data_IF_648373053460
#
_entry.id   IF_648373053460
#
_cell.length_a   1.000
_cell.length_b   1.000
_cell.length_c   1.000
_cell.angle_alpha   90.00
_cell.angle_beta   90.00
_cell.angle_gamma   90.00
#
_symmetry.space_group_name_H-M   'P 1'
#
loop_
_entity.id
_entity.type
_entity.pdbx_description
1 polymer ?
#
# COMPACT_ATOMS: atom_id res chain seq x y z
N UNK A 1 -5.99 -7.74 -1.45
CA UNK A 1 -5.54 -9.08 -1.53
C UNK A 1 -4.57 -9.06 -0.74
N UNK A 2 -4.82 -10.10 0.23
CA UNK A 2 -4.18 -10.54 0.88
C UNK A 2 -3.29 -11.87 0.43
N UNK A 3 -2.43 -11.59 0.23
CA UNK A 3 -1.26 -13.17 -0.34
C UNK A 3 -0.14 -13.24 0.51
N UNK A 4 1.05 -13.67 -0.14
CA UNK A 4 2.17 -14.38 1.00
C UNK A 4 2.31 -13.01 1.53
N UNK A 5 2.56 -13.30 2.76
CA UNK A 5 3.19 -11.91 3.79
C UNK A 5 4.65 -11.23 3.40
N UNK A 6 4.69 -9.92 4.00
CA UNK A 6 6.29 -9.35 2.80
C UNK A 6 6.60 -8.37 4.07
N UNK A 7 7.97 -8.55 4.00
CA UNK A 7 8.66 -7.29 5.20
C UNK A 7 9.75 -6.46 3.68
N UNK A 8 9.68 -5.40 4.40
CA UNK A 8 11.50 -4.75 3.63
C UNK A 8 11.82 -4.34 4.91
N UNK A 9 13.14 -4.43 4.99
CA UNK A 9 13.65 -3.52 5.88
C UNK A 9 14.83 -2.47 5.09
N UNK A 10 14.68 -1.37 5.37
CA UNK A 10 15.83 -0.47 4.72
C UNK A 10 16.93 0.47 5.24
N UNK A 11 17.86 0.03 5.42
CA UNK A 11 19.13 0.79 6.31
C UNK A 11 20.44 1.83 5.74
N UNK A 12 20.27 2.76 5.84
CA UNK A 12 21.11 3.82 5.44
C UNK A 12 22.82 3.69 6.42
N UNK A 13 22.43 3.22 7.21
CA UNK A 13 23.42 3.45 8.74
C UNK A 13 23.90 2.19 9.02
N UNK A 14 25.14 2.71 9.02
CA UNK A 14 26.36 1.37 9.27
C UNK A 14 25.93 1.41 10.95
N UNK A 15 25.53 2.36 11.59
CA UNK A 15 25.69 2.08 13.33
C UNK A 15 24.24 0.98 13.72
N UNK A 16 23.46 0.94 12.88
CA UNK A 16 22.34 -0.03 13.50
C UNK A 16 22.80 -1.19 13.85
N UNK A 17 22.61 -2.13 14.78
CA UNK A 17 22.92 -3.74 15.33
C UNK A 17 23.11 -4.66 14.09
N UNK A 18 23.74 -5.57 13.32
CA UNK A 18 23.10 -6.14 12.38
C UNK A 18 22.23 -7.38 13.34
N UNK A 19 21.89 -7.76 14.64
CA UNK A 19 20.79 -8.32 15.08
C UNK A 19 19.23 -7.73 14.71
N UNK A 20 19.55 -6.01 14.64
CA UNK A 20 17.78 -5.63 14.40
C UNK A 20 17.48 -6.52 13.12
N UNK A 21 18.39 -5.68 11.80
CA UNK A 21 18.65 -6.28 10.86
C UNK A 21 17.76 -7.85 10.57
N UNK A 22 18.74 -8.92 11.79
CA UNK A 22 18.66 -10.33 11.02
C UNK A 22 17.24 -10.57 11.63
N UNK A 23 16.71 -10.19 12.92
CA UNK A 23 15.37 -10.31 13.65
C UNK A 23 14.02 -9.97 12.84
N UNK A 24 13.65 -8.51 12.35
CA UNK A 24 13.14 -8.17 11.78
C UNK A 24 13.42 -9.17 10.52
N UNK A 25 13.97 -9.54 9.89
CA UNK A 25 13.40 -10.31 8.42
C UNK A 25 13.49 -11.77 9.07
N UNK A 26 14.12 -12.45 10.05
CA UNK A 26 13.19 -13.86 10.76
C UNK A 26 11.65 -13.08 11.46
N UNK A 27 11.41 -12.28 11.75
CA UNK A 27 9.63 -12.18 12.36
C UNK A 27 9.20 -12.10 11.09
N UNK A 28 9.20 -11.75 9.60
CA UNK A 28 8.19 -11.99 8.72
C UNK A 28 8.61 -13.60 8.18
N UNK A 29 10.25 -13.87 7.97
CA UNK A 29 10.24 -15.57 7.45
C UNK A 29 9.71 -16.79 7.93
N UNK A 30 9.30 -16.13 9.03
CA UNK A 30 8.95 -17.72 9.56
C UNK A 30 7.39 -17.81 9.52
N UNK A 31 6.65 -16.48 9.26
CA UNK A 31 4.92 -16.79 8.77
C UNK A 31 4.61 -17.87 8.12
N UNK A 32 5.67 -18.24 6.94
CA UNK A 32 5.01 -18.84 5.69
C UNK A 32 6.00 -19.32 4.89
N UNK A 33 6.13 -20.35 4.21
CA UNK A 33 7.26 -20.77 3.04
C UNK A 33 7.36 -19.92 1.85
N UNK A 34 6.23 -19.00 1.26
CA UNK A 34 6.14 -18.12 0.82
C UNK A 34 6.65 -16.69 1.35
N UNK A 35 6.67 -15.96 2.40
CA UNK A 35 6.62 -15.22 2.87
C UNK A 35 8.09 -14.97 2.41
N UNK A 36 8.19 -13.38 2.45
CA UNK A 36 9.01 -12.31 1.45
C UNK A 36 9.64 -11.36 2.65
N UNK A 37 10.80 -11.90 2.96
CA UNK A 37 11.71 -10.81 3.44
C UNK A 37 12.73 -10.42 2.70
N UNK A 38 13.03 -8.74 2.87
CA UNK A 38 14.23 -8.21 1.80
C UNK A 38 14.87 -7.20 3.02
N UNK A 39 15.96 -7.33 2.79
CA UNK A 39 16.85 -6.03 3.25
C UNK A 39 17.08 -5.16 2.36
N UNK A 40 17.32 -3.82 2.29
CA UNK A 40 17.99 -3.15 1.31
C UNK A 40 18.83 -2.14 1.94
N UNK A 41 20.00 -2.11 2.11
CA UNK A 41 21.35 -1.54 2.67
C UNK A 41 21.98 -0.96 1.74
N UNK A 42 22.24 0.15 2.05
CA UNK A 42 24.16 0.85 1.18
C UNK A 42 24.78 0.49 1.58
N UNK A 43 25.21 -0.46 2.82
CA UNK A 43 26.72 -1.23 3.22
C UNK A 43 26.56 -2.66 3.09
N UNK A 44 27.20 -2.61 1.92
CA UNK A 44 27.80 -3.85 1.64
C UNK A 44 28.64 -4.44 2.48
N UNK A 45 29.19 -4.54 3.45
CA UNK A 45 29.48 -5.01 4.92
C UNK A 45 28.52 -5.40 5.41
N UNK A 46 27.75 -4.50 5.92
CA UNK A 46 26.27 -4.63 6.73
C UNK A 46 25.28 -5.49 5.81
N UNK A 47 25.30 -5.97 4.59
CA UNK A 47 24.90 -7.08 4.04
C UNK A 47 25.53 -8.30 4.06
N UNK A 48 26.36 -8.44 4.19
CA UNK A 48 27.69 -9.74 4.49
C UNK A 48 27.66 -10.22 5.94
N UNK A 49 27.31 -8.80 6.85
CA UNK A 49 27.30 -9.31 8.08
C UNK A 49 25.78 -10.07 8.87
N UNK A 50 24.99 -9.74 8.01
CA UNK A 50 23.65 -9.96 7.98
C UNK A 50 23.01 -11.85 7.26
N UNK A 51 24.02 -11.83 6.11
CA UNK A 51 23.80 -13.08 5.69
C UNK A 51 24.67 -13.78 6.38
N UNK A 52 25.84 -13.38 6.56
CA UNK A 52 26.69 -14.55 7.43
C UNK A 52 26.12 -15.25 9.09
N UNK A 53 25.18 -13.85 9.74
CA UNK A 53 24.11 -14.23 11.23
C UNK A 53 23.17 -14.97 10.88
N UNK A 54 22.38 -15.15 9.87
CA UNK A 54 21.23 -15.50 9.26
C UNK A 54 21.77 -17.07 9.04
N UNK A 55 22.49 -17.28 8.23
CA UNK A 55 23.24 -18.81 8.11
C UNK A 55 23.88 -19.23 9.06
N UNK A 56 24.03 -18.53 10.14
CA UNK A 56 24.46 -19.23 11.57
C UNK A 56 23.41 -19.38 12.48
N UNK A 57 22.24 -18.43 12.33
CA UNK A 57 21.08 -18.79 13.37
C UNK A 57 20.10 -19.49 12.98
N UNK A 58 19.81 -19.69 11.53
CA UNK A 58 18.50 -20.22 10.91
C UNK A 58 18.36 -21.61 11.56
N UNK A 59 19.89 -22.64 11.68
CA UNK A 59 19.54 -23.60 11.22
C UNK A 59 19.35 -24.15 13.42
N UNK A 60 19.27 -23.39 13.89
CA UNK A 60 19.21 -23.42 15.43
C UNK A 60 17.27 -23.28 16.06
N UNK A 61 17.11 -22.50 15.13
CA UNK A 61 15.40 -21.54 15.32
C UNK A 61 14.14 -23.37 15.24
N UNK A 62 13.32 -22.98 15.57
CA UNK A 62 12.04 -23.79 15.65
C UNK A 62 11.33 -24.05 14.15
N UNK A 63 11.12 -22.44 13.89
CA UNK A 63 10.81 -23.02 12.12
C UNK A 63 11.99 -22.83 10.93
N UNK A 64 12.57 -23.52 11.33
CA UNK A 64 13.78 -23.44 10.10
C UNK A 64 13.58 -23.90 9.24
N UNK A 65 12.63 -24.91 8.70
CA UNK A 65 12.19 -25.46 7.60
C UNK A 65 11.13 -24.16 6.58
N UNK A 66 10.49 -23.74 7.32
CA UNK A 66 10.23 -22.48 6.70
C UNK A 66 10.64 -21.56 6.48
N UNK A 67 11.67 -20.80 7.16
CA UNK A 67 12.29 -19.46 7.31
C UNK A 67 13.11 -20.16 6.25
N UNK A 68 13.89 -21.28 6.19
CA UNK A 68 14.74 -21.91 4.64
C UNK A 68 14.23 -21.50 3.13
N UNK A 69 12.89 -21.93 3.43
CA UNK A 69 12.02 -22.14 2.42
C UNK A 69 11.87 -20.85 2.22
N UNK A 70 10.99 -19.79 3.13
CA UNK A 70 11.11 -18.72 2.62
C UNK A 70 12.41 -17.55 1.97
N UNK A 71 13.71 -18.10 2.44
CA UNK A 71 15.01 -17.13 1.74
C UNK A 71 15.35 -17.98 1.05
N UNK A 72 15.13 -19.41 0.79
CA UNK A 72 15.29 -19.45 -0.77
C UNK A 72 14.48 -19.29 -2.01
N UNK A 73 13.23 -18.88 -1.99
CA UNK A 73 12.57 -18.27 -3.12
C UNK A 73 12.06 -17.29 -3.58
N UNK A 74 12.34 -16.36 -2.16
CA UNK A 74 11.35 -14.66 -2.73
C UNK A 74 12.25 -14.29 -1.82
N UNK A 75 13.05 -14.05 -1.00
CA UNK A 75 13.68 -12.92 0.34
C UNK A 75 15.12 -12.56 -0.63
N UNK A 76 15.17 -11.51 -0.43
CA UNK A 76 16.72 -11.20 -0.86
C UNK A 76 17.36 -10.33 0.42
N UNK A 77 19.07 -10.10 0.33
CA UNK A 77 19.75 -8.95 0.38
C UNK A 77 20.13 -7.84 -0.87
N UNK A 78 19.41 -6.86 -0.87
CA UNK A 78 19.75 -6.13 -1.79
C UNK A 78 20.48 -4.71 -1.17
N UNK A 79 22.39 -4.76 -2.42
CA UNK A 79 23.18 -3.55 -1.71
C UNK A 79 22.61 -2.24 -2.86
N UNK A 80 22.10 -1.51 -2.22
CA UNK A 80 21.57 -0.25 -2.69
C UNK A 80 23.22 0.65 -3.08
N UNK A 81 23.56 1.70 -4.31
CA UNK A 81 24.47 2.19 -4.63
C UNK A 81 23.68 3.51 -3.40
N UNK A 82 23.35 3.97 -3.35
CA UNK A 82 22.73 4.88 -2.09
C UNK A 82 21.00 5.30 -1.54
N UNK A 83 20.94 6.08 -1.31
CA UNK A 83 19.94 6.63 -0.38
C UNK A 83 18.42 6.60 -1.58
N UNK A 84 18.89 7.39 -2.66
CA UNK A 84 18.09 7.25 -3.70
C UNK A 84 17.69 5.88 -4.30
N UNK A 85 18.25 5.16 -4.65
CA UNK A 85 18.18 3.51 -5.09
C UNK A 85 17.22 3.05 -4.16
N UNK A 86 17.15 3.33 -2.89
CA UNK A 86 16.94 2.43 -1.82
C UNK A 86 14.93 3.32 -1.60
N UNK A 87 14.66 4.35 -1.95
CA UNK A 87 13.49 4.52 -2.35
C UNK A 87 13.00 4.29 -3.88
N UNK A 88 13.67 3.88 -4.81
CA UNK A 88 13.24 3.82 -6.11
C UNK A 88 12.76 2.12 -5.83
N UNK A 89 13.50 1.25 -5.13
CA UNK A 89 13.56 -0.12 -4.81
C UNK A 89 12.04 -0.14 -4.13
N UNK A 90 11.65 0.94 -3.17
CA UNK A 90 10.63 0.20 -1.71
C UNK A 90 9.34 0.51 -3.15
N UNK A 91 9.10 1.59 -3.62
CA UNK A 91 8.40 2.22 -4.64
C UNK A 91 8.22 1.11 -5.50
N UNK A 92 9.51 0.56 -6.23
CA UNK A 92 8.87 -0.49 -7.09
C UNK A 92 8.47 -1.93 -6.63
N UNK A 93 9.13 -2.38 -5.65
CA UNK A 93 8.21 -3.40 -5.09
C UNK A 93 7.14 -3.44 -4.33
N UNK A 94 6.99 -2.28 -3.75
CA UNK A 94 5.62 -1.39 -3.23
C UNK A 94 5.35 -2.88 -1.76
N UNK A 95 5.97 -2.98 -0.74
CA UNK A 95 5.67 -3.80 0.54
C UNK A 95 4.77 -3.60 0.89
N UNK A 96 4.03 -4.84 1.69
CA UNK A 96 3.10 -4.84 2.73
C UNK A 96 3.67 -4.23 3.45
N UNK A 97 4.84 -5.11 4.61
CA UNK A 97 5.34 -4.01 6.11
C UNK A 97 6.95 -3.71 5.33
N UNK A 98 7.04 -1.69 5.64
CA UNK A 98 8.42 -1.31 5.46
C UNK A 98 8.88 -0.75 6.50
N UNK A 99 10.11 -1.40 7.33
CA UNK A 99 10.58 -0.81 7.62
C UNK A 99 11.74 0.35 7.48
N UNK A 100 11.89 1.37 7.96
CA UNK A 100 12.73 2.24 7.48
C UNK A 100 13.84 3.14 8.66
N UNK A 101 15.03 2.76 8.49
CA UNK A 101 15.85 2.63 9.68
C UNK A 101 17.37 3.99 8.58
N UNK A 102 16.35 4.70 7.94
CA UNK A 102 17.35 5.89 7.92
C UNK A 102 17.83 6.68 8.88
N UNK A 103 18.52 7.79 8.22
CA UNK A 103 19.22 8.42 9.45
C UNK A 103 18.21 9.54 10.04
N UNK A 104 17.28 10.00 8.98
CA UNK A 104 16.12 10.70 9.03
C UNK A 104 14.91 10.61 9.03
N UNK A 105 14.48 9.47 9.45
CA UNK A 105 13.41 8.97 8.44
C UNK A 105 12.24 9.54 8.45
N UNK A 106 11.63 10.43 9.09
CA UNK A 106 10.73 11.42 9.20
C UNK A 106 10.86 12.10 7.44
N UNK A 107 11.93 12.61 7.61
CA UNK A 107 12.19 13.67 6.38
C UNK A 107 11.77 12.83 5.57
N UNK A 108 12.49 11.58 5.39
CA UNK A 108 12.57 10.91 4.17
C UNK A 108 11.36 10.42 3.51
N UNK A 109 9.75 10.38 4.44
CA UNK A 109 8.58 9.68 4.30
C UNK A 109 7.72 10.59 3.30
N UNK A 110 7.90 11.85 2.69
CA UNK A 110 7.63 11.95 1.51
C UNK A 110 8.14 11.16 0.20
N UNK A 111 9.16 10.73 0.22
CA UNK A 111 9.91 9.99 -0.72
C UNK A 111 9.31 8.66 -1.29
N UNK A 112 8.36 7.72 0.17
CA UNK A 112 7.83 6.68 0.16
C UNK A 112 6.32 6.71 -0.58
N UNK A 113 6.14 6.24 -1.58
CA UNK A 113 4.85 6.79 -2.49
C UNK A 113 3.87 4.89 -2.31
N UNK A 114 4.57 3.70 -2.30
CA UNK A 114 3.93 2.66 -1.69
C UNK A 114 4.56 1.75 -1.07
N UNK A 115 3.58 1.71 0.02
CA UNK A 115 3.66 0.46 1.08
C UNK A 115 2.18 0.67 1.73
N UNK A 116 1.85 -0.86 2.44
CA UNK A 116 1.18 -1.21 3.04
C UNK A 116 1.01 -0.36 4.87
N UNK A 117 1.93 -0.59 5.42
CA UNK A 117 2.19 -0.37 6.49
C UNK A 117 4.25 0.66 6.67
N UNK A 118 4.65 1.60 6.84
CA UNK A 118 5.53 2.06 7.11
C UNK A 118 6.25 2.58 8.49
N UNK A 119 6.74 1.79 9.66
CA UNK A 119 7.87 1.34 10.54
C UNK A 119 8.88 2.89 10.67
N UNK A 120 9.09 3.67 11.37
CA UNK A 120 10.14 5.08 11.44
C UNK A 120 10.88 4.43 12.57
N UNK A 121 12.71 4.80 12.39
CA UNK A 121 13.50 4.08 13.05
C UNK A 121 13.27 2.91 14.08
N UNK A 122 14.72 2.52 14.63
CA UNK A 122 14.99 1.66 14.94
C UNK A 122 14.14 1.03 16.04
N UNK A 123 13.42 1.50 16.68
CA UNK A 123 12.57 0.85 18.04
C UNK A 123 10.95 1.21 17.37
N UNK A 124 10.63 -0.13 16.09
CA UNK A 124 9.31 0.63 15.57
C UNK A 124 9.55 -0.96 14.24
N UNK A 125 10.01 -1.78 15.19
CA UNK A 125 9.69 -3.30 14.57
C UNK A 125 8.31 -4.00 13.95
N UNK A 126 8.07 -4.57 13.01
CA UNK A 126 6.84 -4.79 12.29
C UNK A 126 5.77 -5.59 13.60
N UNK A 127 6.42 -6.22 14.17
CA UNK A 127 5.42 -6.25 15.53
C UNK A 127 5.16 -5.54 16.36
N UNK A 128 5.56 -4.29 16.44
CA UNK A 128 4.80 -3.26 17.28
C UNK A 128 3.51 -3.34 16.62
N UNK A 129 3.25 -2.96 15.45
CA UNK A 129 2.12 -3.05 14.42
C UNK A 129 1.33 -3.77 14.22
N UNK A 130 1.71 -5.44 14.50
CA UNK A 130 0.91 -6.29 14.08
C UNK A 130 0.09 -6.44 15.47
N UNK A 131 0.73 -5.85 16.24
CA UNK A 131 -0.12 -6.69 17.80
C UNK A 131 -0.46 -5.14 18.77
N UNK A 132 0.18 -4.02 18.85
CA UNK A 132 0.28 -3.05 19.55
C UNK A 132 -0.49 -1.43 19.11
N UNK A 133 0.36 -1.29 18.33
CA UNK A 133 0.19 0.28 17.87
C UNK A 133 -0.92 0.71 17.48
N UNK A 134 -2.21 0.04 16.57
CA UNK A 134 -3.41 0.14 16.56
C UNK A 134 -3.52 0.41 14.86
N UNK A 135 -2.36 0.53 14.34
CA UNK A 135 -2.76 0.08 12.63
C UNK A 135 -3.47 -1.58 12.60
N UNK A 136 -3.95 -1.65 11.28
CA UNK A 136 -4.43 -2.84 11.23
C UNK A 136 -3.56 -3.83 9.98
N UNK A 137 -3.27 -4.93 10.74
CA UNK A 137 -2.18 -5.36 9.63
C UNK A 137 -2.99 -6.59 8.56
N UNK A 138 -4.18 -6.52 8.46
CA UNK A 138 -4.67 -7.10 7.01
C UNK A 138 -3.91 -6.22 5.77
N UNK A 139 -3.04 -6.09 5.35
CA UNK A 139 -2.45 -5.30 4.37
C UNK A 139 -2.37 -5.79 3.13
N UNK A 140 -2.31 -4.47 2.01
CA UNK A 140 -2.05 -5.09 0.16
C UNK A 140 -0.53 -5.82 0.56
N UNK A 141 -0.54 -7.23 0.06
CA UNK A 141 0.93 -7.89 -0.42
C UNK A 141 0.70 -7.94 -1.76
N UNK A 142 1.84 -8.71 -2.14
CA UNK A 142 2.40 -8.67 -3.70
C UNK A 142 2.21 -7.74 -4.44
N UNK A 143 2.75 -6.62 -3.97
CA UNK A 143 2.80 -5.20 -4.88
C UNK A 143 1.40 -4.79 -5.10
N UNK A 144 0.81 -4.57 -4.80
CA UNK A 144 -0.96 -4.20 -4.71
C UNK A 144 -1.47 -3.24 -3.53
N UNK A 145 0.37 -2.87 -2.99
CA UNK A 145 0.00 -1.47 -2.09
C UNK A 145 0.13 -0.41 -2.84
N UNK A 146 0.81 -0.52 -4.43
CA UNK A 146 0.78 0.57 -5.87
C UNK A 146 -0.67 0.76 -5.54
N UNK A 147 -2.29 0.30 -5.09
CA UNK A 147 -3.48 0.73 -5.89
C UNK A 147 -4.38 0.50 -4.34
N UNK A 148 -4.00 -0.47 -3.58
CA UNK A 148 -5.24 -0.97 -2.07
C UNK A 148 -4.27 -0.80 -0.88
N UNK A 149 -5.19 -0.23 -0.36
CA UNK A 149 -4.97 0.19 0.98
C UNK A 149 -4.74 -0.45 2.44
N UNK A 150 -4.33 -0.57 3.48
CA UNK A 150 -4.72 -1.24 4.38
C UNK A 150 -6.22 -0.88 4.54
N UNK A 151 -6.55 -2.48 5.39
CA UNK A 151 -7.75 -2.94 5.88
C UNK A 151 -8.58 -1.40 7.03
N UNK A 152 -9.45 -0.91 6.35
CA UNK A 152 -9.85 0.27 7.27
C UNK A 152 -11.20 0.01 7.54
N UNK A 153 -12.04 1.50 8.26
CA UNK A 153 -13.25 1.34 8.14
C UNK A 153 -14.05 1.39 7.31
N UNK A 154 -13.86 2.38 5.97
CA UNK A 154 -14.17 2.67 4.88
C UNK A 154 -14.45 1.24 3.94
N UNK A 155 -13.92 -0.28 4.30
CA UNK A 155 -14.28 -1.49 3.62
C UNK A 155 -15.46 -1.42 3.85
N UNK A 156 -16.21 -1.46 5.03
CA UNK A 156 -16.93 -1.84 5.68
C UNK A 156 -17.95 -0.58 5.58
N UNK A 157 -18.17 0.48 4.88
CA UNK A 157 -18.91 1.53 4.84
C UNK A 157 -19.29 1.59 2.63
N UNK A 158 -20.45 1.62 2.65
CA UNK A 158 -21.09 2.02 1.45
C UNK A 158 -21.35 3.64 1.22
N UNK A 159 -20.81 4.02 0.41
CA UNK A 159 -21.16 5.61 -0.08
C UNK A 159 -22.08 5.15 -1.32
N UNK A 160 -23.04 6.02 -0.87
CA UNK A 160 -24.17 6.52 -2.39
C UNK A 160 -24.51 8.22 -2.32
N UNK A 161 -24.41 7.70 -3.66
CA UNK A 161 -24.56 9.59 -4.04
C UNK A 161 -26.06 9.63 -4.30
N UNK A 162 -26.59 10.81 -3.43
CA UNK A 162 -28.14 11.24 -3.64
C UNK A 162 -28.25 12.46 -4.49
N UNK A 163 -29.12 12.73 -5.12
CA UNK A 163 -28.80 13.33 -6.03
C UNK A 163 -30.21 14.12 -6.21
N UNK A 164 -31.11 15.16 -5.37
CA UNK A 164 -32.38 15.64 -6.13
C UNK A 164 -32.68 17.11 -6.26
N UNK A 165 -32.80 17.41 -7.52
CA UNK A 165 -32.77 18.61 -8.63
C UNK A 165 -34.40 18.85 -8.72
N UNK A 166 -34.25 20.39 -8.55
CA UNK A 166 -35.31 20.97 -8.64
C UNK A 166 -35.72 21.44 -9.96
N UNK A 167 -37.45 21.61 -9.89
CA UNK A 167 -37.96 21.45 -11.12
C UNK A 167 -37.28 23.28 -11.71
N UNK A 168 -36.93 23.85 -11.27
CA UNK A 168 -36.14 25.63 -11.83
C UNK A 168 -34.94 24.72 -12.51
N UNK A 169 -34.05 24.29 -11.58
CA UNK A 169 -32.76 24.06 -12.16
C UNK A 169 -32.70 23.26 -13.43
N UNK A 170 -33.93 22.00 -13.15
CA UNK A 170 -34.02 21.41 -14.59
C UNK A 170 -34.51 22.53 -15.69
N UNK A 171 -35.33 23.30 -15.44
CA UNK A 171 -35.86 24.37 -16.54
C UNK A 171 -34.48 25.02 -16.94
N UNK A 172 -33.69 25.17 -16.25
CA UNK A 172 -32.55 26.26 -16.57
C UNK A 172 -31.28 25.45 -17.24
N UNK A 173 -30.95 24.30 -16.91
CA UNK A 173 -29.91 23.61 -17.25
C UNK A 173 -30.57 22.48 -18.18
N UNK A 174 -32.04 21.89 -18.55
CA UNK A 174 -32.54 20.88 -19.43
C UNK A 174 -31.76 20.73 -20.65
N UNK A 175 -32.12 22.10 -21.54
CA UNK A 175 -31.35 22.00 -22.78
C UNK A 175 -29.68 21.68 -23.05
N UNK A 176 -28.96 22.02 -22.21
CA UNK A 176 -27.61 21.74 -22.29
C UNK A 176 -27.53 20.36 -21.92
N UNK A 177 -28.63 19.56 -20.93
CA UNK A 177 -28.12 18.30 -20.97
C UNK A 177 -28.68 17.26 -21.93
N UNK A 178 -29.83 17.82 -22.44
CA UNK A 178 -30.38 17.26 -24.01
C UNK A 178 -29.59 17.22 -24.98
N UNK A 179 -28.74 18.44 -25.10
CA UNK A 179 -27.53 18.60 -25.92
C UNK A 179 -26.79 17.83 -26.19
N UNK A 180 -26.04 17.41 -24.36
CA UNK A 180 -25.15 16.81 -24.28
C UNK A 180 -25.47 14.76 -24.68
N UNK A 181 -26.67 14.90 -24.21
CA UNK A 181 -26.96 13.05 -24.83
C UNK A 181 -27.30 13.10 -25.93
N UNK A 182 -27.72 14.45 -26.94
CA UNK A 182 -27.89 13.95 -28.16
C UNK A 182 -26.96 13.67 -28.95
N UNK A 183 -25.15 14.70 -28.53
CA UNK A 183 -24.09 14.85 -29.00
C UNK A 183 -23.47 13.10 -29.34
N UNK A 184 -23.90 12.82 -27.41
CA UNK A 184 -23.88 11.01 -26.99
C UNK A 184 -24.62 10.32 -27.62
N UNK A 185 -25.36 10.26 -28.82
CA UNK A 185 -26.36 9.72 -29.60
C UNK A 185 -27.28 8.88 -28.63
N UNK A 186 -27.43 9.51 -27.40
CA UNK A 186 -28.16 9.07 -26.35
C UNK A 186 -29.50 9.37 -26.24
N UNK A 187 -30.50 9.20 -27.21
CA UNK A 187 -31.98 10.26 -27.67
C UNK A 187 -32.96 9.85 -26.04
N UNK A 188 -32.79 8.58 -26.24
CA UNK A 188 -33.91 8.24 -25.00
C UNK A 188 -33.29 9.31 -23.77
N UNK A 189 -32.14 9.18 -23.53
CA UNK A 189 -32.07 9.96 -22.40
C UNK A 189 -32.56 11.63 -22.40
N UNK A 190 -31.88 12.36 -23.20
CA UNK A 190 -32.61 13.53 -24.11
C UNK A 190 -33.90 13.49 -23.61
N UNK A 191 -34.71 12.96 -24.29
CA UNK A 191 -36.44 12.85 -24.08
C UNK A 191 -36.91 12.73 -22.83
N UNK A 192 -35.64 11.75 -21.40
CA UNK A 192 -36.55 12.02 -20.28
C UNK A 192 -36.46 13.12 -19.81
N UNK A 193 -35.56 14.07 -20.32
CA UNK A 193 -35.27 15.26 -19.90
C UNK A 193 -36.66 16.28 -20.24
N UNK A 194 -36.89 16.32 -21.84
CA UNK A 194 -37.96 17.32 -22.83
C UNK A 194 -39.12 16.52 -22.28
N UNK A 195 -39.44 15.66 -21.94
CA UNK A 195 -40.87 15.02 -21.49
C UNK A 195 -40.89 15.44 -19.92
N UNK A 196 -40.33 15.86 -19.04
CA UNK A 196 -40.35 16.75 -17.58
C UNK A 196 -40.19 18.50 -17.85
N UNK A 197 -39.50 19.22 -18.74
CA UNK A 197 -39.26 20.17 -19.62
C UNK A 197 -41.14 20.78 -19.72
N UNK A 198 -41.57 19.74 -20.75
CA UNK A 198 -42.71 20.01 -21.17
C UNK A 198 -43.63 20.04 -20.44
N UNK A 199 -43.87 19.42 -19.60
CA UNK A 199 -44.56 19.53 -18.31
C UNK A 199 -44.93 20.22 -17.33
N UNK A 200 -43.49 20.96 -17.15
CA UNK A 200 -43.34 22.22 -16.30
C UNK A 200 -44.29 23.35 -16.94
N UNK A 201 -43.73 23.34 -18.13
CA UNK A 201 -44.13 24.42 -18.93
C UNK A 201 -45.95 24.58 -19.10
N UNK A 202 -46.46 23.32 -19.30
CA UNK A 202 -47.79 22.86 -19.29
C UNK A 202 -48.70 23.31 -17.71
N UNK A 203 -47.73 22.85 -16.61
CA UNK A 203 -47.96 23.65 -15.35
C UNK A 203 -48.09 25.14 -14.90
N UNK A 204 -47.60 25.76 -15.91
CA UNK A 204 -47.46 26.80 -15.83
C UNK A 204 -48.69 28.11 -16.51
N UNK A 205 -48.93 27.24 -17.51
CA UNK A 205 -50.41 28.20 -18.06
C UNK A 205 -50.98 27.96 -17.25
N UNK A 206 -51.89 29.35 -17.27
CA UNK A 206 -52.89 29.49 -15.95
C UNK A 206 -54.79 28.81 -16.44
#
# INVERSE_FOLDING_TARGET
>A
FAGPSEIMVVCDRDDIPVEYLVRDMLSQAEHDPDAVAVLVTTSAKQAKDVSKRLKKLVPTLPRREIIEASFANRSAIIVAEDLEEIFEVINELAPEHLEVLTKQPFEDLHRIRNAGAIFLGPNSPEPVGDYFAGPNHTLPTSGSAKFSSPLGVQDFVKTSSVISYSPERLVRQGEKIIRFAEEEQLFAHAEAIKVRLKNQQAAKKP
#
